data_IF_974679019779
#
_entry.id   IF_974679019779
#
_cell.length_a   1.000
_cell.length_b   1.000
_cell.length_c   1.000
_cell.angle_alpha   90.00
_cell.angle_beta   90.00
_cell.angle_gamma   90.00
#
_symmetry.space_group_name_H-M   'P 1'
#
loop_
_entity.id
_entity.type
_entity.pdbx_description
1 polymer ?
#
# COMPACT_ATOMS: atom_id res chain seq x y z
N UNK A 1 19.66 1.28 -5.86
CA UNK A 1 18.30 1.85 -6.28
C UNK A 1 17.83 0.51 -6.71
N UNK A 2 16.20 0.26 -6.41
CA UNK A 2 15.58 -0.24 -6.44
C UNK A 2 14.77 -0.47 -7.78
N UNK A 3 14.39 -1.34 -8.32
CA UNK A 3 13.95 -1.22 -9.77
C UNK A 3 12.28 -0.72 -10.04
N UNK A 4 12.38 -0.19 -10.29
CA UNK A 4 10.99 0.12 -10.70
C UNK A 4 10.30 -0.71 -12.29
N UNK A 5 9.69 -1.23 -11.78
CA UNK A 5 9.12 -1.86 -13.31
C UNK A 5 7.59 -1.03 -13.75
N UNK A 6 7.78 -0.31 -14.63
CA UNK A 6 6.59 0.29 -15.09
C UNK A 6 6.18 -0.67 -16.09
N UNK A 7 4.94 -1.43 -16.29
CA UNK A 7 4.28 -2.02 -16.75
C UNK A 7 2.74 -1.67 -17.48
N UNK A 8 3.01 -1.79 -19.22
CA UNK A 8 1.56 -1.36 -19.77
C UNK A 8 0.60 -2.47 -20.09
N UNK A 9 -0.19 -2.58 -19.14
CA UNK A 9 -1.29 -3.50 -19.78
C UNK A 9 -2.30 -2.95 -20.79
N UNK A 10 -2.37 -3.99 -21.85
CA UNK A 10 -3.61 -3.66 -22.98
C UNK A 10 -4.08 -4.77 -23.36
N UNK A 11 -5.42 -4.81 -23.87
CA UNK A 11 -6.70 -5.72 -24.54
C UNK A 11 -5.69 -5.70 -25.81
N UNK A 12 -5.26 -7.07 -26.03
CA UNK A 12 -4.93 -7.52 -27.63
C UNK A 12 -5.73 -7.12 -28.80
N UNK A 13 -6.97 -6.77 -28.78
CA UNK A 13 -7.79 -6.27 -29.93
C UNK A 13 -8.04 -4.59 -29.55
N UNK A 14 -7.65 -3.88 -28.76
CA UNK A 14 -7.75 -2.53 -28.53
C UNK A 14 -6.47 -1.46 -28.34
N UNK A 15 -6.43 -0.93 -29.49
CA UNK A 15 -5.10 0.13 -29.49
C UNK A 15 -5.62 1.40 -28.38
N UNK A 16 -6.53 1.46 -27.53
CA UNK A 16 -7.21 2.95 -26.98
C UNK A 16 -7.00 2.39 -25.69
N UNK A 17 -7.05 1.32 -24.98
CA UNK A 17 -7.08 1.19 -23.65
C UNK A 17 -5.88 0.43 -22.87
N UNK A 18 -4.94 1.13 -22.85
CA UNK A 18 -3.89 1.20 -22.12
C UNK A 18 -3.97 1.26 -20.58
N UNK A 19 -3.19 0.65 -19.62
CA UNK A 19 -3.32 0.91 -17.93
C UNK A 19 -1.82 0.88 -18.20
N UNK A 20 -1.14 1.90 -17.43
CA UNK A 20 -0.09 1.89 -16.97
C UNK A 20 -0.01 1.66 -15.63
N UNK A 21 0.77 0.42 -15.29
CA UNK A 21 0.64 0.19 -13.35
C UNK A 21 2.47 0.39 -13.01
N UNK A 22 2.42 0.48 -11.99
CA UNK A 22 3.85 0.71 -11.31
C UNK A 22 4.10 -0.38 -10.63
N UNK A 23 4.49 -1.29 -10.48
CA UNK A 23 5.31 -2.60 -9.28
C UNK A 23 5.90 -1.63 -8.59
N UNK A 24 5.75 -1.87 -7.16
CA UNK A 24 6.66 -1.78 -5.79
C UNK A 24 6.73 -2.56 -5.08
N UNK A 25 7.83 -3.56 -5.29
CA UNK A 25 8.73 -4.46 -4.46
C UNK A 25 8.69 -4.13 -3.06
N UNK A 26 8.69 -4.88 -1.94
CA UNK A 26 9.14 -4.27 -0.95
C UNK A 26 10.14 -4.67 -0.22
N UNK A 27 10.88 -3.25 -0.02
CA UNK A 27 12.64 -3.85 1.18
C UNK A 27 12.50 -4.61 1.84
N UNK A 28 13.56 -4.95 2.60
CA UNK A 28 13.49 -6.03 3.43
C UNK A 28 12.74 -4.65 4.87
N UNK A 29 12.14 -5.58 5.88
CA UNK A 29 11.89 -4.79 6.74
C UNK A 29 12.92 -5.73 8.17
N UNK A 30 12.95 -4.60 8.96
CA UNK A 30 13.74 -4.44 10.48
C UNK A 30 12.13 -4.06 11.46
N UNK A 31 11.80 -5.06 12.03
CA UNK A 31 10.74 -5.68 12.70
C UNK A 31 10.96 -4.73 14.53
N UNK A 32 11.69 -4.50 14.69
CA UNK A 32 11.68 -3.60 15.69
C UNK A 32 11.42 -2.22 15.20
N UNK A 33 11.59 -1.59 13.92
CA UNK A 33 11.34 -0.44 13.59
C UNK A 33 10.15 0.14 13.09
N UNK A 34 9.44 -1.40 12.13
CA UNK A 34 8.59 -1.16 11.45
C UNK A 34 7.43 -1.86 12.23
N UNK A 35 7.77 -2.93 12.73
CA UNK A 35 6.93 -3.57 13.89
C UNK A 35 5.72 -3.18 14.75
N UNK A 36 4.65 -3.80 15.48
CA UNK A 36 3.93 -3.79 16.23
C UNK A 36 4.59 -3.23 17.65
N UNK A 37 4.08 -2.07 18.37
CA UNK A 37 5.00 -1.60 19.98
C UNK A 37 4.29 -1.93 21.06
N UNK A 38 2.83 -2.32 20.74
CA UNK A 38 1.92 -2.36 21.60
C UNK A 38 1.33 -4.22 21.57
N UNK A 39 2.25 -5.08 20.68
CA UNK A 39 1.79 -6.37 20.81
C UNK A 39 0.86 -6.55 19.95
N UNK A 40 0.11 -5.72 19.01
CA UNK A 40 -0.78 -6.19 17.96
C UNK A 40 0.06 -7.69 16.94
N UNK A 41 -0.83 -7.88 16.54
CA UNK A 41 -0.69 -9.49 15.75
C UNK A 41 -0.37 -9.29 14.22
N UNK A 42 0.67 -8.57 13.65
CA UNK A 42 1.10 -7.82 12.54
C UNK A 42 1.58 -9.37 11.88
N UNK A 43 1.34 -9.91 10.99
CA UNK A 43 1.71 -11.23 9.79
C UNK A 43 2.95 -11.03 9.38
N UNK A 44 2.66 -9.86 8.32
CA UNK A 44 3.47 -9.80 7.56
C UNK A 44 3.62 -7.90 7.38
N UNK A 45 4.89 -7.22 7.02
CA UNK A 45 5.12 -6.36 6.69
C UNK A 45 5.56 -6.13 5.16
N UNK A 46 4.77 -4.67 4.37
CA UNK A 46 5.38 -4.21 3.51
C UNK A 46 5.76 -3.00 3.72
N UNK A 47 7.37 -2.89 3.52
CA UNK A 47 7.73 -1.64 3.47
C UNK A 47 8.14 -1.20 1.82
N UNK A 48 7.54 0.32 1.94
CA UNK A 48 7.87 0.83 0.21
C UNK A 48 8.38 2.52 0.16
N UNK A 49 9.42 2.23 -0.59
CA UNK A 49 9.95 3.52 -0.61
C UNK A 49 10.58 3.67 -1.98
N UNK A 50 9.21 4.99 -2.45
CA UNK A 50 9.03 5.11 -4.21
C UNK A 50 9.55 6.75 -4.21
N UNK A 51 9.64 7.56 -5.06
CA UNK A 51 9.32 8.76 -5.92
C UNK A 51 7.78 8.46 -7.24
N UNK A 52 6.91 9.53 -6.56
CA UNK A 52 6.07 10.48 -7.23
C UNK A 52 7.00 10.77 -8.04
N UNK A 53 6.53 10.43 -9.91
CA UNK A 53 6.84 11.43 -11.38
C UNK A 53 6.24 11.74 -11.43
N UNK A 54 6.19 13.03 -11.62
CA UNK A 54 5.46 13.77 -12.56
C UNK A 54 5.81 13.46 -13.86
N UNK A 55 5.45 12.99 -14.54
CA UNK A 55 5.93 12.13 -16.32
C UNK A 55 4.70 12.23 -16.79
N UNK A 56 4.63 12.35 -18.65
CA UNK A 56 3.97 11.91 -18.90
C UNK A 56 3.22 10.45 -19.39
N UNK A 57 4.21 9.85 -18.26
CA UNK A 57 3.69 8.42 -18.15
C UNK A 57 3.54 8.45 -16.72
N UNK A 58 2.35 9.13 -16.24
CA UNK A 58 1.88 8.40 -14.64
C UNK A 58 1.23 7.41 -14.47
N UNK A 59 1.82 6.52 -13.58
CA UNK A 59 0.76 5.12 -13.85
C UNK A 59 -0.48 5.63 -13.38
N UNK A 60 -1.38 4.92 -13.58
CA UNK A 60 -2.90 4.78 -13.14
C UNK A 60 -3.24 3.98 -11.81
N UNK A 61 -2.33 3.13 -12.15
CA UNK A 61 -2.20 1.96 -10.64
C UNK A 61 -1.02 1.84 -9.95
N UNK A 62 -1.31 1.83 -8.88
CA UNK A 62 0.36 1.20 -8.06
C UNK A 62 -0.09 -0.02 -7.47
N UNK A 63 0.99 -1.14 -7.56
CA UNK A 63 1.01 -2.52 -6.96
C UNK A 63 2.24 -2.77 -6.38
N UNK A 64 1.23 -2.52 -4.88
CA UNK A 64 2.40 -2.73 -4.13
C UNK A 64 2.62 -4.45 -3.84
N UNK A 65 4.07 -4.94 -3.39
CA UNK A 65 3.99 -6.46 -3.60
C UNK A 65 5.04 -6.34 -2.11
N UNK A 66 4.66 -7.57 -1.60
CA UNK A 66 5.69 -8.14 -0.31
C UNK A 66 5.53 -9.55 0.26
N UNK A 67 6.54 -10.14 0.58
CA UNK A 67 5.89 -11.51 1.12
C UNK A 67 5.40 -11.58 2.40
N UNK A 68 4.52 -12.61 2.19
CA UNK A 68 4.09 -12.92 3.67
C UNK A 68 4.82 -14.78 4.12
N UNK A 69 5.82 -14.24 5.10
CA UNK A 69 6.45 -15.38 4.99
C UNK A 69 5.63 -16.49 6.02
N UNK A 70 4.35 -16.02 6.53
CA UNK A 70 4.11 -16.51 7.38
C UNK A 70 3.20 -17.73 6.75
N UNK A 71 2.18 -17.23 5.10
CA UNK A 71 1.53 -18.16 4.56
C UNK A 71 2.33 -18.45 3.66
N UNK A 72 3.91 -17.94 2.57
CA UNK A 72 4.76 -18.04 2.29
C UNK A 72 4.15 -18.04 0.68
N UNK A 73 3.80 -16.64 0.65
CA UNK A 73 2.95 -16.30 -0.56
C UNK A 73 3.43 -14.48 -0.21
N UNK A 74 3.13 -14.01 -1.97
CA UNK A 74 3.09 -12.68 -2.08
C UNK A 74 1.87 -12.49 -2.11
N UNK A 75 1.68 -11.27 -1.29
CA UNK A 75 0.28 -10.34 -1.12
C UNK A 75 0.90 -8.99 -1.80
N UNK A 76 -0.34 -8.91 -2.67
CA UNK A 76 -0.27 -7.36 -3.66
C UNK A 76 -0.96 -6.83 -3.24
N UNK A 77 -0.95 -5.53 -3.10
CA UNK A 77 -1.89 -3.91 -2.99
C UNK A 77 -1.76 -3.44 -4.64
N UNK A 78 -3.40 -3.37 -4.92
CA UNK A 78 -3.57 -2.95 -5.98
C UNK A 78 -4.23 -1.49 -5.76
N UNK A 79 -4.00 -0.47 -6.02
CA UNK A 79 -5.05 0.93 -5.79
C UNK A 79 -4.51 1.66 -6.86
N UNK A 80 -5.66 2.12 -7.26
CA UNK A 80 -5.88 3.61 -8.54
C UNK A 80 -5.39 4.85 -7.42
N UNK A 81 -4.07 5.39 -8.72
CA UNK A 81 -3.31 6.10 -8.09
C UNK A 81 -3.56 7.49 -7.66
N UNK A 82 -5.22 7.64 -8.41
CA UNK A 82 -5.95 8.77 -7.90
C UNK A 82 -6.54 8.52 -6.11
N UNK A 83 -6.76 7.51 -6.17
CA UNK A 83 -7.18 6.62 -4.63
C UNK A 83 -6.13 6.60 -3.58
N UNK A 84 -5.00 6.47 -4.14
CA UNK A 84 -3.44 6.43 -3.32
C UNK A 84 -3.07 7.84 -2.70
N UNK A 85 -2.93 8.35 -3.96
CA UNK A 85 -2.86 10.20 -3.92
C UNK A 85 -3.72 11.17 -3.16
N UNK A 86 -5.18 10.30 -2.93
CA UNK A 86 -6.37 11.47 -1.90
C UNK A 86 -6.02 10.98 -0.72
N UNK A 87 -5.48 9.17 -0.46
CA UNK A 87 -5.40 9.42 0.99
C UNK A 87 -4.22 9.67 1.40
N UNK A 88 -3.26 9.76 0.92
CA UNK A 88 -1.49 10.12 0.60
C UNK A 88 -1.49 11.64 1.37
N UNK A 89 -2.56 12.44 0.21
CA UNK A 89 -2.36 14.21 -0.22
C UNK A 89 -3.17 14.29 0.83
N UNK A 90 -4.27 13.95 1.45
CA UNK A 90 -4.96 14.85 2.76
C UNK A 90 -3.94 14.80 3.80
N UNK A 91 -3.00 14.49 3.87
CA UNK A 91 -1.96 14.58 4.66
C UNK A 91 -0.71 16.03 4.69
N UNK A 92 -0.78 16.16 3.09
CA UNK A 92 -0.05 17.42 3.28
C UNK A 92 0.27 18.18 1.51
N UNK A 93 -0.37 19.72 2.05
CA UNK A 93 -0.85 20.56 1.40
C UNK A 93 0.09 20.60 0.00
N UNK A 94 1.24 20.40 -0.32
CA UNK A 94 1.95 20.63 -0.97
C UNK A 94 2.19 19.72 -2.75
N UNK A 95 2.12 20.53 -3.17
CA UNK A 95 2.04 19.67 -5.05
C UNK A 95 2.88 18.19 -4.71
N UNK A 96 2.76 17.38 -5.17
CA UNK A 96 3.74 15.91 -4.90
C UNK A 96 5.05 16.19 -6.09
N UNK A 97 5.69 16.86 -6.45
CA UNK A 97 6.50 17.26 -7.51
C UNK A 97 7.70 16.50 -6.97
N UNK A 98 8.07 15.58 -6.83
CA UNK A 98 9.67 14.73 -6.50
C UNK A 98 9.90 14.64 -4.85
N UNK A 99 8.53 14.07 -4.21
CA UNK A 99 8.91 13.65 -3.10
C UNK A 99 8.95 12.42 -2.83
N UNK A 100 9.82 11.63 -2.21
CA UNK A 100 10.26 10.29 -1.87
C UNK A 100 9.18 9.98 -0.57
N UNK A 101 8.29 8.84 -0.99
CA UNK A 101 7.47 8.68 -0.56
C UNK A 101 7.49 7.36 0.06
N UNK A 102 7.27 7.22 1.64
CA UNK A 102 7.65 5.80 2.71
C UNK A 102 5.85 5.43 2.84
N UNK A 103 5.77 4.38 2.49
CA UNK A 103 4.50 3.26 2.64
C UNK A 103 5.11 2.13 3.95
N UNK A 104 4.31 2.02 4.90
CA UNK A 104 4.56 0.68 6.07
C UNK A 104 3.15 0.22 5.74
N UNK A 105 2.69 -0.89 5.67
CA UNK A 105 1.62 -1.67 4.84
C UNK A 105 1.61 -2.90 6.00
N UNK A 106 0.94 -3.00 7.39
CA UNK A 106 0.52 -3.76 7.97
C UNK A 106 -0.69 -5.32 7.81
N UNK A 107 -0.50 -6.22 7.59
CA UNK A 107 -0.74 -7.44 7.42
C UNK A 107 -0.97 -7.97 8.25
N UNK A 108 -2.51 -7.99 8.45
CA UNK A 108 -3.12 -8.76 10.10
C UNK A 108 -3.23 -10.00 9.60
N UNK A 109 -3.25 -11.20 11.34
CA UNK A 109 -3.92 -12.51 11.18
C UNK A 109 -4.86 -12.28 10.93
N UNK A 110 -5.93 -11.30 11.12
CA UNK A 110 -7.19 -11.51 10.41
C UNK A 110 -7.61 -11.31 9.03
N UNK A 111 -6.52 -10.87 8.06
CA UNK A 111 -6.95 -10.85 6.68
C UNK A 111 -6.70 -9.19 6.32
N UNK A 112 -6.95 -8.61 7.36
CA UNK A 112 -7.32 -6.98 7.75
C UNK A 112 -5.51 -6.06 6.85
N UNK A 113 -5.42 -5.06 6.09
CA UNK A 113 -4.32 -4.68 5.44
C UNK A 113 -4.29 -2.82 6.33
N UNK A 114 -3.16 -2.32 7.01
CA UNK A 114 -3.41 -1.07 7.44
C UNK A 114 -2.51 -0.54 6.74
N UNK A 115 -1.86 0.92 6.35
CA UNK A 115 -1.28 1.64 6.65
C UNK A 115 -0.61 2.44 7.98
N UNK A 116 0.33 1.83 8.23
CA UNK A 116 1.02 1.98 9.72
C UNK A 116 2.09 2.95 9.06
N UNK A 117 2.10 3.23 8.40
CA UNK A 117 3.00 4.97 8.15
C UNK A 117 3.43 5.79 8.42
N UNK A 118 4.56 5.64 9.66
CA UNK A 118 4.32 6.61 10.82
C UNK A 118 3.94 7.01 12.04
N UNK A 119 3.34 5.61 12.15
CA UNK A 119 2.02 5.05 13.72
C UNK A 119 3.06 5.09 14.52
N UNK A 120 1.86 6.61 15.80
CA UNK A 120 2.42 6.06 16.81
C UNK A 120 2.50 4.94 17.89
N UNK A 121 3.10 4.93 19.00
CA UNK A 121 2.20 4.06 19.87
C UNK A 121 0.83 4.22 20.27
N UNK A 122 0.63 5.26 20.58
CA UNK A 122 -0.81 5.93 20.95
C UNK A 122 -1.78 5.40 19.48
N UNK A 123 -1.66 6.13 18.51
CA UNK A 123 -2.04 5.64 17.92
C UNK A 123 -2.28 4.58 16.88
N UNK A 124 -1.27 3.52 17.29
CA UNK A 124 -1.26 2.38 17.17
C UNK A 124 -2.57 1.68 17.81
N UNK A 125 -2.07 1.88 19.74
CA UNK A 125 -3.25 1.53 20.40
C UNK A 125 -4.57 1.77 20.31
N UNK A 126 -4.91 3.33 19.84
CA UNK A 126 -6.00 3.35 19.11
C UNK A 126 -7.30 3.10 17.97
N UNK A 127 -5.86 3.01 17.04
CA UNK A 127 -7.02 2.80 15.58
C UNK A 127 -6.65 1.40 15.32
N UNK A 128 -5.37 0.26 15.55
CA UNK A 128 -5.33 -0.53 15.51
C UNK A 128 -5.27 -1.95 16.43
N UNK A 129 -5.55 -1.34 17.89
CA UNK A 129 -5.94 -2.43 18.99
C UNK A 129 -7.14 -3.38 18.33
N UNK A 130 -7.40 -4.52 18.37
CA UNK A 130 -8.36 -5.06 18.26
C UNK A 130 -9.26 -5.15 19.31
N UNK A 131 -10.48 -4.46 19.46
CA UNK A 131 -11.46 -3.98 20.99
C UNK A 131 -12.69 -5.01 20.73
N UNK A 132 -13.98 -5.11 20.96
CA UNK A 132 -15.37 -5.82 20.81
C UNK A 132 -16.14 -5.26 19.67
N UNK A 133 -15.33 -4.33 18.93
CA UNK A 133 -15.88 -3.69 18.33
C UNK A 133 -15.29 -3.96 16.66
N UNK A 134 -14.13 -4.13 16.39
CA UNK A 134 -12.69 -4.48 15.74
C UNK A 134 -11.82 -2.94 16.01
N UNK A 135 -11.39 -2.34 14.88
CA UNK A 135 -9.89 -2.32 14.84
C UNK A 135 -10.90 -0.05 14.58
N UNK A 136 -10.41 0.65 15.42
CA UNK A 136 -10.89 2.29 14.87
C UNK A 136 -10.34 2.52 13.40
N UNK A 137 -10.03 1.76 12.91
CA UNK A 137 -9.12 1.99 11.10
C UNK A 137 -10.16 1.28 10.49
N UNK A 138 -10.66 0.34 10.53
CA UNK A 138 -11.63 -0.01 10.05
C UNK A 138 -12.61 0.39 9.05
N UNK A 139 -12.61 0.51 8.26
CA UNK A 139 -13.48 1.31 6.54
C UNK A 139 -12.58 2.70 6.66
N UNK A 140 -11.47 2.95 7.44
CA UNK A 140 -10.82 4.60 7.23
C UNK A 140 -9.84 4.55 6.02
N UNK A 141 -9.46 5.58 6.10
CA UNK A 141 -8.24 6.18 4.42
C UNK A 141 -6.93 4.95 5.03
N UNK A 142 -7.27 4.59 6.51
CA UNK A 142 -5.77 3.53 7.07
C UNK A 142 -5.97 2.27 6.24
N UNK A 143 -7.57 1.86 5.68
CA UNK A 143 -8.24 0.57 5.86
C UNK A 143 -7.55 0.03 4.30
N UNK A 144 -6.48 -0.52 3.91
CA UNK A 144 -6.29 -0.84 2.63
C UNK A 144 -6.79 -2.55 2.57
N UNK A 145 -7.90 -3.14 3.06
CA UNK A 145 -7.82 -4.21 2.66
C UNK A 145 -8.70 -4.55 1.55
N UNK A 146 -9.46 -3.24 1.08
CA UNK A 146 -10.45 -3.56 -0.29
C UNK A 146 -9.22 -4.17 -1.59
N UNK A 147 -8.44 -3.18 -1.36
CA UNK A 147 -7.27 -3.15 -2.71
C UNK A 147 -6.51 -4.82 -2.47
N UNK A 148 -6.13 -5.41 -1.42
CA UNK A 148 -5.27 -7.07 -1.24
C UNK A 148 -6.41 -7.76 -2.42
N UNK A 149 -5.16 -7.88 -3.47
CA UNK A 149 -5.28 -9.06 -4.63
C UNK A 149 -6.69 -8.35 -5.19
N UNK A 150 -6.74 -7.46 -5.65
CA UNK A 150 -8.30 -6.48 -6.18
C UNK A 150 -7.56 -6.56 -7.69
N UNK A 151 -7.33 -7.02 -8.48
CA UNK A 151 -7.22 -7.68 -9.58
C UNK A 151 -8.17 -7.30 -10.59
N UNK A 152 -10.08 -7.06 -10.37
CA UNK A 152 -10.85 -6.68 -11.11
C UNK A 152 -10.62 -5.22 -11.31
N UNK A 153 -10.56 -4.46 -10.41
CA UNK A 153 -9.48 -2.82 -10.52
C UNK A 153 -9.08 -2.60 -11.16
N UNK A 154 -8.17 -3.68 -11.86
CA UNK A 154 -7.30 -3.52 -13.48
C UNK A 154 -8.67 -3.36 -14.53
N UNK A 155 -9.43 -3.93 -14.45
CA UNK A 155 -10.40 -3.83 -15.52
C UNK A 155 -11.57 -2.98 -15.79
N UNK A 156 -10.78 -1.33 -15.34
CA UNK A 156 -11.64 -0.31 -15.95
C UNK A 156 -11.74 0.24 -17.27
#
# INVERSE_FOLDING_TARGET
MHDRDFYVISKQSDSGNHLTVQLISSMPVEKLVHGSKNGNDVQAIGLFKFKLISSEQEPVIFAFAFQNSFKNQVEIIIIPTLEFLRRHVKMKSQRPCHKRIELVLWFMEDGFVYDATNISLESEWYFLSKGVGGRMADGTDLDFTSFLDSWERLKL
#
